data_IF_975871318919
#
_entry.id   IF_975871318919
#
_cell.length_a   1.000
_cell.length_b   1.000
_cell.length_c   1.000
_cell.angle_alpha   90.00
_cell.angle_beta   90.00
_cell.angle_gamma   90.00
#
_symmetry.space_group_name_H-M   'P 1'
#
loop_
_entity.id
_entity.type
_entity.pdbx_description
1 polymer ?
#
# COMPACT_ATOMS: atom_id res chain seq x y z
N UNK A 1 -26.81 7.67 -16.50
CA UNK A 1 -26.12 6.78 -17.41
C UNK A 1 -25.22 6.41 -15.69
N UNK A 2 -24.66 5.56 -15.35
CA UNK A 2 -23.74 5.72 -14.40
C UNK A 2 -22.32 5.94 -15.40
N UNK A 3 -21.65 7.01 -16.08
CA UNK A 3 -20.23 6.99 -16.25
C UNK A 3 -19.31 6.22 -15.46
N UNK A 4 -18.37 5.80 -17.05
CA UNK A 4 -17.15 5.15 -16.62
C UNK A 4 -16.22 6.06 -15.71
N UNK A 5 -15.72 5.90 -14.55
CA UNK A 5 -14.79 6.00 -13.48
C UNK A 5 -13.14 5.93 -14.17
N UNK A 6 -12.22 6.99 -13.73
CA UNK A 6 -10.85 6.59 -13.81
C UNK A 6 -9.86 6.40 -12.77
N UNK A 7 -9.38 5.52 -12.95
CA UNK A 7 -8.20 4.50 -12.40
C UNK A 7 -7.00 5.74 -12.73
N UNK A 8 -6.68 6.90 -11.96
CA UNK A 8 -5.83 7.56 -11.67
C UNK A 8 -4.53 7.20 -10.91
N UNK A 9 -3.13 6.70 -11.40
CA UNK A 9 -1.98 6.09 -11.03
C UNK A 9 -0.79 6.81 -11.05
N UNK A 10 -0.11 7.27 -10.00
CA UNK A 10 1.57 7.70 -10.21
C UNK A 10 1.94 7.00 -9.24
N UNK A 11 3.16 7.24 -10.13
CA UNK A 11 4.54 6.53 -9.30
C UNK A 11 5.51 7.38 -9.72
N UNK A 12 6.90 7.88 -8.80
CA UNK A 12 8.18 8.38 -8.94
C UNK A 12 9.02 7.88 -8.68
N UNK A 13 10.23 8.57 -9.60
CA UNK A 13 11.79 7.85 -8.93
C UNK A 13 12.97 8.39 -8.32
N UNK A 14 13.70 8.41 -7.84
CA UNK A 14 14.73 9.29 -7.78
C UNK A 14 16.11 8.60 -7.82
N UNK A 15 17.01 8.83 -8.47
CA UNK A 15 18.29 8.03 -8.82
C UNK A 15 17.84 6.57 -8.87
N UNK A 16 16.75 6.33 -9.42
CA UNK A 16 16.28 4.84 -10.49
C UNK A 16 15.73 4.07 -8.94
N UNK A 17 15.70 4.77 -7.46
CA UNK A 17 14.94 3.93 -6.67
C UNK A 17 13.17 4.86 -6.50
N UNK A 18 12.55 3.71 -5.93
CA UNK A 18 11.04 4.27 -5.96
C UNK A 18 11.28 5.57 -4.89
N UNK A 19 11.05 6.45 -5.06
CA UNK A 19 10.35 7.67 -4.56
C UNK A 19 8.80 7.79 -3.65
N UNK A 20 8.17 7.44 -4.40
CA UNK A 20 6.64 8.17 -4.23
C UNK A 20 5.30 7.48 -4.73
N UNK A 21 4.51 6.95 -4.26
CA UNK A 21 3.07 6.27 -5.37
C UNK A 21 2.04 6.67 -4.73
N UNK A 22 0.93 7.04 -5.44
CA UNK A 22 -0.28 7.15 -5.12
C UNK A 22 -1.57 6.52 -6.11
N UNK A 23 -2.35 6.39 -5.46
CA UNK A 23 -3.82 5.91 -6.96
C UNK A 23 -5.24 6.77 -5.99
N UNK A 24 -5.62 7.02 -7.26
CA UNK A 24 -7.51 7.60 -6.85
C UNK A 24 -8.36 7.38 -8.21
N UNK A 25 -9.86 6.78 -8.13
CA UNK A 25 -10.90 6.90 -8.97
C UNK A 25 -11.15 7.71 -8.66
N UNK A 26 -11.71 8.50 -10.12
CA UNK A 26 -12.55 9.87 -10.31
C UNK A 26 -13.02 10.10 -10.97
N UNK A 27 -14.13 11.19 -11.55
CA UNK A 27 -15.02 10.95 -12.47
C UNK A 27 -13.80 11.89 -13.74
N UNK A 28 -14.56 11.70 -14.70
CA UNK A 28 -13.74 13.00 -16.01
C UNK A 28 -13.62 14.03 -15.36
N UNK A 29 -14.30 14.79 -15.00
CA UNK A 29 -14.72 16.01 -14.77
C UNK A 29 -13.71 16.82 -13.80
N UNK A 30 -13.01 15.83 -12.71
CA UNK A 30 -12.02 15.91 -11.59
C UNK A 30 -10.88 15.60 -12.08
N UNK A 31 -10.49 14.96 -13.02
CA UNK A 31 -9.33 14.22 -13.87
C UNK A 31 -7.91 15.48 -13.48
N UNK A 32 -8.07 16.51 -14.18
CA UNK A 32 -7.55 17.48 -14.26
C UNK A 32 -6.67 18.06 -13.06
N UNK A 33 -7.23 17.86 -11.46
CA UNK A 33 -7.39 18.36 -10.40
C UNK A 33 -6.44 17.04 -9.82
N UNK A 34 -6.96 15.93 -10.01
CA UNK A 34 -6.78 14.67 -9.55
C UNK A 34 -4.71 14.47 -10.08
N UNK A 35 -5.05 14.65 -11.21
CA UNK A 35 -3.40 14.65 -12.12
C UNK A 35 -2.74 15.88 -11.53
N UNK A 36 -3.37 16.99 -11.47
CA UNK A 36 -2.33 18.03 -10.49
C UNK A 36 -2.19 17.83 -8.99
N UNK A 37 -2.83 16.86 -8.85
CA UNK A 37 -2.36 16.71 -7.33
C UNK A 37 -1.41 15.56 -6.63
N UNK A 38 -1.63 14.41 -7.93
CA UNK A 38 -0.69 13.51 -7.73
C UNK A 38 0.50 13.89 -8.27
N UNK A 39 0.73 14.63 -9.54
CA UNK A 39 1.87 15.35 -10.02
C UNK A 39 2.71 16.22 -8.84
N UNK A 40 1.75 17.36 -8.45
CA UNK A 40 2.39 17.80 -6.64
C UNK A 40 3.00 16.69 -5.86
N UNK A 41 2.38 15.92 -5.25
CA UNK A 41 2.85 15.14 -4.34
C UNK A 41 3.90 14.37 -4.68
N UNK A 42 4.26 14.09 -6.33
CA UNK A 42 5.53 13.33 -6.56
C UNK A 42 6.79 14.62 -6.94
N UNK A 43 6.33 15.91 -6.69
CA UNK A 43 7.30 16.73 -7.03
C UNK A 43 7.81 17.42 -5.52
N UNK A 44 6.62 17.79 -4.96
CA UNK A 44 6.67 18.32 -2.89
C UNK A 44 6.93 17.44 -1.86
N UNK A 45 7.44 16.07 -2.36
CA UNK A 45 7.69 14.88 -1.53
C UNK A 45 8.84 15.75 -0.20
N UNK A 46 8.74 15.14 0.99
CA UNK A 46 9.83 15.46 2.23
C UNK A 46 11.54 15.16 1.55
N UNK A 47 11.44 13.87 0.60
CA UNK A 47 12.52 12.76 0.49
C UNK A 47 13.13 13.60 -0.42
N UNK A 48 12.66 14.45 -1.09
CA UNK A 48 13.34 15.34 -2.41
C UNK A 48 12.34 15.59 -3.68
N UNK A 49 13.30 16.16 -4.55
CA UNK A 49 12.09 16.09 -5.87
C UNK A 49 12.57 14.85 -6.65
N UNK A 50 11.33 13.93 -7.36
CA UNK A 50 11.95 12.85 -8.30
C UNK A 50 12.16 12.96 -9.51
N UNK A 51 12.85 12.43 -9.74
CA UNK A 51 13.72 12.71 -11.60
C UNK A 51 12.77 12.21 -11.92
N UNK A 52 12.25 11.33 -12.46
CA UNK A 52 10.80 10.92 -13.41
C UNK A 52 9.93 10.44 -12.15
N UNK A 53 8.46 11.37 -13.52
CA UNK A 53 7.13 10.76 -12.88
C UNK A 53 6.91 10.27 -13.87
N UNK A 54 5.60 9.22 -13.26
CA UNK A 54 4.66 8.26 -14.26
C UNK A 54 3.32 8.29 -13.88
N UNK A 55 2.45 9.16 -14.59
CA UNK A 55 0.79 9.10 -14.55
C UNK A 55 0.32 8.55 -15.35
N UNK A 56 -0.43 7.22 -15.39
CA UNK A 56 -1.44 6.83 -15.90
C UNK A 56 -2.72 6.79 -15.62
N UNK A 57 -3.60 6.61 -16.46
CA UNK A 57 -4.87 6.64 -16.70
C UNK A 57 -5.81 6.15 -17.16
N UNK A 58 -7.13 4.90 -17.03
CA UNK A 58 -7.35 4.20 -17.15
C UNK A 58 -8.86 4.19 -17.16
N UNK A 59 -9.69 3.52 -17.91
CA UNK A 59 -11.24 3.80 -17.43
C UNK A 59 -11.80 3.01 -16.84
N UNK A 60 -12.45 2.47 -15.41
CA UNK A 60 -12.92 1.23 -15.03
C UNK A 60 -14.29 1.53 -15.02
N UNK A 61 -15.10 0.41 -15.68
CA UNK A 61 -16.39 0.38 -15.74
C UNK A 61 -17.30 0.12 -14.67
N UNK A 62 -18.75 0.61 -14.79
CA UNK A 62 -19.25 0.45 -13.59
C UNK A 62 -19.26 -1.11 -13.16
N UNK A 63 -19.57 -1.78 -13.69
CA UNK A 63 -19.77 -3.17 -12.99
C UNK A 63 -18.51 -3.73 -12.81
N UNK A 64 -17.44 -3.16 -12.73
CA UNK A 64 -15.91 -3.48 -12.26
C UNK A 64 -15.96 -2.83 -10.58
N UNK A 65 -17.01 -1.98 -10.48
CA UNK A 65 -16.82 -1.09 -8.96
C UNK A 65 -17.51 -2.07 -8.40
N UNK A 66 -16.97 -1.65 -6.99
CA UNK A 66 -17.82 -2.03 -5.74
C UNK A 66 -17.74 -1.19 -4.52
N UNK A 67 -18.93 -0.86 -3.81
CA UNK A 67 -18.76 0.09 -2.93
C UNK A 67 -19.32 -0.95 -1.45
N UNK A 68 -17.95 -0.11 -0.49
CA UNK A 68 -18.54 -1.02 0.82
C UNK A 68 -18.11 0.00 2.07
N UNK A 69 -18.64 0.04 3.23
CA UNK A 69 -18.27 0.77 3.84
C UNK A 69 -16.53 0.47 4.48
N UNK A 70 -16.23 1.54 5.49
CA UNK A 70 -15.00 1.22 5.85
C UNK A 70 -14.85 0.53 7.46
N UNK A 71 -13.91 -0.25 7.38
CA UNK A 71 -13.87 -1.04 8.86
C UNK A 71 -14.41 0.09 9.84
N UNK A 72 -14.19 -0.78 11.15
CA UNK A 72 -14.07 -0.02 12.22
C UNK A 72 -12.88 0.14 12.72
N UNK A 73 -12.25 1.37 13.11
CA UNK A 73 -11.22 1.80 13.09
C UNK A 73 -10.86 1.96 15.12
N UNK A 74 -9.61 1.45 15.37
CA UNK A 74 -9.47 1.52 16.72
C UNK A 74 -8.15 1.61 16.78
N UNK A 75 -7.44 2.94 17.67
CA UNK A 75 -6.35 3.42 17.50
C UNK A 75 -5.83 2.43 19.11
N UNK A 76 -4.31 1.59 19.21
CA UNK A 76 -4.14 1.11 19.90
C UNK A 76 -2.77 1.69 20.59
N UNK A 77 -2.67 2.64 21.54
CA UNK A 77 -1.51 3.57 22.40
C UNK A 77 -0.68 2.65 23.19
N UNK A 78 0.65 2.23 22.75
CA UNK A 78 1.37 1.33 23.17
C UNK A 78 2.59 2.36 23.73
N UNK A 79 3.77 1.48 25.10
CA UNK A 79 5.00 2.51 25.09
C UNK A 79 5.68 2.30 24.46
N UNK A 80 6.67 1.19 23.23
CA UNK A 80 7.25 0.97 22.32
C UNK A 80 6.67 0.26 21.36
N UNK A 81 7.87 0.62 20.20
CA UNK A 81 7.94 -0.66 19.16
C UNK A 81 7.54 -2.44 19.28
N UNK A 82 8.05 -2.85 20.86
CA UNK A 82 7.90 -4.03 20.62
C UNK A 82 6.56 -4.55 21.46
N UNK A 83 6.16 -3.48 22.15
CA UNK A 83 4.82 -3.55 22.49
C UNK A 83 4.28 -3.56 21.39
N UNK A 84 4.04 -2.44 20.46
CA UNK A 84 3.59 -2.46 19.14
C UNK A 84 3.28 -3.81 18.53
N UNK A 85 5.02 -4.44 18.33
CA UNK A 85 4.90 -5.51 17.68
C UNK A 85 4.02 -7.08 18.26
N UNK A 86 3.96 -7.19 19.65
CA UNK A 86 3.41 -8.05 20.77
C UNK A 86 1.98 -7.77 20.13
N UNK A 87 1.24 -6.67 20.24
CA UNK A 87 -0.27 -6.27 19.93
C UNK A 87 -0.57 -6.79 18.98
N UNK A 88 0.04 -6.14 17.44
CA UNK A 88 -0.24 -6.68 16.23
C UNK A 88 -0.08 -8.29 15.96
N UNK A 89 0.74 -8.95 16.32
CA UNK A 89 1.04 -10.61 16.26
C UNK A 89 -0.84 -11.08 17.21
N UNK A 90 -0.70 -10.61 18.11
CA UNK A 90 -2.34 -10.79 18.67
C UNK A 90 -3.33 -11.09 18.11
N UNK A 91 -3.33 -9.45 17.73
CA UNK A 91 -4.47 -9.18 16.83
C UNK A 91 -4.64 -10.06 15.21
N UNK A 92 -3.73 -10.33 14.32
CA UNK A 92 -3.16 -11.03 13.30
C UNK A 92 -4.08 -12.73 13.85
N UNK A 93 -3.38 -13.25 15.04
CA UNK A 93 -4.22 -14.18 15.74
C UNK A 93 -5.47 -14.27 15.66
N UNK A 94 -6.00 -13.65 16.24
CA UNK A 94 -7.36 -13.36 16.90
C UNK A 94 -8.23 -13.01 15.42
N UNK A 95 -7.95 -12.57 14.59
CA UNK A 95 -8.43 -12.88 12.83
C UNK A 95 -7.63 -14.51 12.13
N UNK A 96 -7.30 -15.32 12.70
CA UNK A 96 -7.61 -16.51 12.41
C UNK A 96 -5.96 -16.74 12.06
N UNK A 97 -4.75 -15.69 12.04
CA UNK A 97 -3.47 -15.98 11.39
C UNK A 97 -2.62 -17.06 12.39
N UNK A 98 -2.17 -17.99 11.85
CA UNK A 98 -1.88 -19.02 12.17
C UNK A 98 -0.27 -18.17 13.47
N UNK A 99 -0.21 -18.75 14.71
CA UNK A 99 0.92 -17.69 15.79
C UNK A 99 2.46 -17.99 15.10
N UNK A 100 2.77 -18.82 13.97
CA UNK A 100 3.95 -19.12 13.63
C UNK A 100 3.82 -18.02 11.76
N UNK A 101 2.95 -18.09 11.40
CA UNK A 101 2.61 -16.90 10.14
C UNK A 101 3.11 -15.78 10.71
N UNK A 102 1.82 -15.20 11.97
CA UNK A 102 2.26 -13.74 12.83
C UNK A 102 3.98 -13.28 12.98
N UNK A 103 4.15 -14.39 13.77
CA UNK A 103 5.57 -14.22 14.31
C UNK A 103 6.66 -13.80 13.03
N UNK A 104 6.68 -14.59 11.44
CA UNK A 104 6.96 -14.61 10.57
C UNK A 104 6.80 -13.43 9.93
N UNK A 105 5.94 -13.05 9.66
CA UNK A 105 5.11 -11.47 9.05
C UNK A 105 6.04 -10.13 9.63
N UNK A 106 6.02 -10.23 11.10
CA UNK A 106 6.74 -9.43 12.10
C UNK A 106 8.11 -9.52 11.63
N UNK A 107 8.98 -10.51 11.80
CA UNK A 107 10.13 -10.74 11.72
C UNK A 107 10.82 -10.58 10.04
N UNK A 108 10.02 -11.00 9.32
CA UNK A 108 10.51 -10.51 7.95
C UNK A 108 10.23 -9.08 7.51
N UNK A 109 9.40 -8.08 8.28
CA UNK A 109 9.51 -6.41 7.74
C UNK A 109 10.60 -5.96 8.65
N UNK A 110 10.87 -6.53 9.75
CA UNK A 110 11.59 -5.81 10.69
C UNK A 110 13.33 -6.24 10.17
N UNK A 111 13.60 -7.10 9.09
CA UNK A 111 15.05 -7.86 8.29
C UNK A 111 14.94 -6.99 7.29
N UNK A 112 14.25 -5.64 6.72
CA UNK A 112 13.95 -5.67 5.21
C UNK A 112 13.31 -6.59 4.55
N UNK A 113 12.16 -6.29 3.92
CA UNK A 113 11.39 -7.50 3.27
C UNK A 113 11.69 -7.82 2.09
N UNK A 114 12.42 -6.92 1.65
CA UNK A 114 13.07 -7.55 0.08
C UNK A 114 13.79 -8.24 -0.15
N UNK A 115 14.73 -8.78 -0.33
CA UNK A 115 15.54 -9.23 -0.50
C UNK A 115 16.82 -8.73 -0.46
N UNK A 116 18.05 -9.12 0.05
CA UNK A 116 18.79 -8.49 0.23
C UNK A 116 18.67 -6.96 1.24
N UNK A 117 17.69 -7.84 2.22
CA UNK A 117 16.92 -6.35 3.57
C UNK A 117 17.40 -4.88 3.43
N UNK A 118 16.34 -4.45 1.74
CA UNK A 118 16.00 -3.74 1.68
C UNK A 118 14.54 -3.51 1.96
N UNK A 119 13.70 -2.62 1.80
CA UNK A 119 12.08 -2.09 1.74
C UNK A 119 11.57 -2.53 0.09
N UNK A 120 10.64 -3.41 0.21
CA UNK A 120 9.98 -3.67 -1.11
C UNK A 120 9.22 -2.69 -1.55
N UNK A 121 8.98 -3.05 -2.97
CA UNK A 121 7.95 -1.99 -3.65
C UNK A 121 6.59 -3.04 -3.03
N UNK A 122 5.66 -2.57 -2.44
CA UNK A 122 4.17 -3.40 -2.45
C UNK A 122 4.06 -4.43 -1.12
N UNK A 123 3.27 -5.01 -1.28
CA UNK A 123 3.24 -5.97 -0.12
C UNK A 123 3.62 -7.20 -0.01
N UNK A 124 3.98 -7.73 1.26
CA UNK A 124 4.07 -9.32 0.77
C UNK A 124 2.98 -10.12 1.22
N UNK A 125 3.17 -11.16 0.48
CA UNK A 125 1.93 -12.43 0.83
C UNK A 125 2.42 -13.45 1.37
N UNK A 126 1.84 -13.16 2.48
CA UNK A 126 2.13 -14.82 3.19
C UNK A 126 1.17 -15.78 3.43
N UNK A 127 1.13 -16.63 3.60
CA UNK A 127 0.49 -18.31 4.15
C UNK A 127 0.01 -17.60 5.38
N UNK A 128 -1.50 -17.99 5.44
CA UNK A 128 -1.61 -17.57 6.93
C UNK A 128 -1.51 -18.66 7.65
N UNK A 129 -1.20 -19.88 7.46
CA UNK A 129 -1.05 -21.11 8.10
C UNK A 129 -0.18 -21.41 8.13
N UNK A 130 0.61 -21.35 7.25
CA UNK A 130 2.19 -22.33 7.39
C UNK A 130 3.43 -20.99 7.60
N UNK A 131 3.35 -19.90 7.15
CA UNK A 131 3.64 -18.67 7.49
C UNK A 131 5.16 -18.48 6.39
N UNK A 132 4.72 -18.86 5.26
CA UNK A 132 5.78 -19.04 4.07
C UNK A 132 5.19 -17.84 3.38
N UNK A 133 6.06 -16.90 2.77
CA UNK A 133 6.14 -16.15 1.72
C UNK A 133 5.90 -16.77 0.08
N UNK A 134 4.86 -16.00 -0.28
CA UNK A 134 4.48 -16.79 -1.16
C UNK A 134 5.13 -15.76 -2.68
N UNK A 135 5.65 -15.70 -3.66
CA UNK A 135 5.85 -14.85 -4.70
C UNK A 135 4.37 -15.04 -5.89
N UNK A 136 4.11 -13.74 -5.84
CA UNK A 136 2.74 -13.83 -6.80
C UNK A 136 3.04 -14.75 -8.09
N UNK A 137 2.71 -15.35 -8.90
CA UNK A 137 2.85 -16.13 -10.05
C UNK A 137 2.02 -15.32 -10.97
#
# INVERSE_FOLDING_TARGET
>A
MTDDLISARMHSCLEGEHHSGAERLCNEEDLEDVARQLLRRALGHERGQADKVFLSFDSVPPKALRTGRLPDLQTLVVDDFRQGRQAARQLLRAAGVSPRAALNAVEWLSRGAAPGGKNMRGAMLIDAESGRRRRWR
#
